data_IF_041498307239
#
_entry.id   IF_041498307239
#
_cell.length_a   1.000
_cell.length_b   1.000
_cell.length_c   1.000
_cell.angle_alpha   90.00
_cell.angle_beta   90.00
_cell.angle_gamma   90.00
#
_symmetry.space_group_name_H-M   'P 1'
#
loop_
_entity.id
_entity.type
_entity.pdbx_description
1 polymer ?
#
# COMPACT_ATOMS: atom_id res chain seq x y z
N UNK A 1 -12.82 -6.82 26.00
CA UNK A 1 -11.91 -5.98 24.65
C UNK A 1 -9.89 -6.28 24.45
N UNK A 2 -10.33 -7.78 24.80
CA UNK A 2 -9.54 -8.49 24.49
C UNK A 2 -9.19 -9.41 23.37
N UNK A 3 -9.91 -9.44 22.17
CA UNK A 3 -10.30 -10.47 21.36
C UNK A 3 -9.55 -10.03 19.75
N UNK A 4 -8.79 -8.71 19.92
CA UNK A 4 -8.54 -7.89 18.87
C UNK A 4 -6.73 -8.27 18.82
N UNK A 5 -6.29 -8.49 17.92
CA UNK A 5 -4.55 -8.68 17.81
C UNK A 5 -4.29 -7.14 18.03
N UNK A 6 -2.79 -6.55 18.70
CA UNK A 6 -2.71 -5.22 18.52
C UNK A 6 -2.66 -4.92 17.61
N UNK A 7 -1.55 -5.64 16.23
CA UNK A 7 -1.43 -5.01 15.16
C UNK A 7 -1.34 -6.21 14.00
N UNK A 8 -1.88 -6.29 12.59
CA UNK A 8 -1.39 -6.74 11.81
C UNK A 8 -0.67 -5.83 10.40
N UNK A 9 0.91 -6.18 10.19
CA UNK A 9 1.13 -5.87 9.58
C UNK A 9 0.97 -6.56 7.56
N UNK A 10 0.69 -5.28 7.15
CA UNK A 10 0.16 -5.40 5.80
C UNK A 10 1.19 -5.45 4.98
N UNK A 11 2.55 -4.86 4.93
CA UNK A 11 3.74 -5.09 4.29
C UNK A 11 3.84 -6.55 4.31
N UNK A 12 4.00 -7.11 5.36
CA UNK A 12 4.44 -8.15 5.72
C UNK A 12 3.64 -9.36 4.93
N UNK A 13 2.28 -9.34 4.92
CA UNK A 13 1.42 -9.83 4.01
C UNK A 13 1.57 -9.92 2.58
N UNK A 14 1.69 -8.76 1.91
CA UNK A 14 1.96 -8.22 0.75
C UNK A 14 3.47 -9.11 0.06
N UNK A 15 4.50 -8.99 0.98
CA UNK A 15 5.33 -9.72 0.79
C UNK A 15 5.32 -11.66 0.29
N UNK A 16 4.49 -12.20 0.91
CA UNK A 16 3.98 -12.96 0.78
C UNK A 16 3.98 -13.68 -0.92
N UNK A 17 4.71 -14.90 -1.66
CA UNK A 17 4.19 -15.07 -2.50
C UNK A 17 2.95 -15.70 -2.80
N UNK A 18 2.03 -16.80 -1.82
CA UNK A 18 0.96 -17.42 -2.30
C UNK A 18 0.28 -17.23 -0.98
N UNK A 19 -1.82 -16.98 -1.88
CA UNK A 19 -2.40 -17.47 -0.36
C UNK A 19 -2.53 -17.75 0.76
N UNK A 20 -1.89 -19.34 0.32
CA UNK A 20 -2.12 -20.07 1.27
C UNK A 20 -0.94 -19.68 2.30
N UNK A 21 0.42 -19.05 2.21
CA UNK A 21 1.01 -18.20 3.15
C UNK A 21 0.34 -17.31 3.75
N UNK A 22 -0.53 -16.00 2.93
CA UNK A 22 -0.91 -15.55 3.52
C UNK A 22 -2.15 -15.28 4.53
N UNK A 23 -2.88 -16.02 4.41
CA UNK A 23 -3.93 -16.97 5.12
C UNK A 23 -3.63 -17.89 6.41
N UNK A 24 -2.10 -18.45 5.96
CA UNK A 24 -1.83 -19.31 7.19
C UNK A 24 -1.25 -17.98 8.27
N UNK A 25 -0.30 -17.12 8.15
CA UNK A 25 0.06 -15.90 8.80
C UNK A 25 -1.00 -15.26 9.12
N UNK A 26 -2.31 -14.99 8.39
CA UNK A 26 -3.44 -14.44 9.34
C UNK A 26 -4.01 -15.30 10.74
N UNK A 27 -3.74 -16.24 10.45
CA UNK A 27 -4.09 -17.57 11.24
C UNK A 27 -3.50 -17.73 12.62
N UNK A 28 -2.06 -17.35 12.23
CA UNK A 28 -1.27 -17.26 13.33
C UNK A 28 -1.38 -16.28 14.07
N UNK A 29 -1.97 -14.95 13.44
CA UNK A 29 -2.12 -13.64 14.36
C UNK A 29 -3.43 -13.47 14.96
N UNK A 30 -4.70 -13.97 14.19
CA UNK A 30 -5.44 -13.92 14.90
C UNK A 30 -6.13 -15.13 15.78
N UNK A 31 -4.99 -15.93 15.99
CA UNK A 31 -5.29 -17.39 16.89
C UNK A 31 -6.20 -17.00 18.30
N UNK A 32 -5.78 -15.68 18.49
CA UNK A 32 -5.83 -15.44 20.28
C UNK A 32 -7.33 -14.69 19.78
N UNK A 33 -8.05 -14.86 18.96
CA UNK A 33 -9.25 -14.36 18.35
C UNK A 33 -10.35 -15.98 19.32
N UNK A 34 -11.47 -15.17 19.74
CA UNK A 34 -12.12 -16.91 20.34
C UNK A 34 -13.27 -17.15 19.31
N UNK A 35 -13.35 -15.87 18.23
CA UNK A 35 -14.58 -15.24 16.92
C UNK A 35 -14.41 -16.75 15.63
N UNK A 36 -14.98 -17.32 14.92
CA UNK A 36 -14.60 -17.69 13.78
C UNK A 36 -14.00 -16.43 13.03
N UNK A 37 -12.60 -16.73 12.34
CA UNK A 37 -11.76 -15.77 11.75
C UNK A 37 -11.86 -16.14 10.12
N UNK A 38 -12.24 -16.94 9.88
CA UNK A 38 -12.09 -17.74 8.68
C UNK A 38 -12.67 -16.62 7.60
N UNK A 39 -13.96 -16.33 7.51
CA UNK A 39 -14.67 -15.61 6.60
C UNK A 39 -14.08 -14.27 6.62
N UNK A 40 -13.11 -13.67 7.54
CA UNK A 40 -12.59 -12.49 7.45
C UNK A 40 -10.88 -12.65 6.93
N UNK A 41 -10.44 -13.65 6.97
CA UNK A 41 -9.32 -13.82 6.43
C UNK A 41 -9.18 -14.40 5.07
N UNK A 42 -10.27 -14.88 4.70
CA UNK A 42 -10.71 -15.07 3.15
C UNK A 42 -10.70 -13.47 2.29
N UNK A 43 -11.78 -12.65 3.26
CA UNK A 43 -11.58 -11.17 2.66
C UNK A 43 -10.37 -10.65 2.79
N UNK A 44 -10.28 -10.89 3.72
CA UNK A 44 -8.51 -9.85 3.95
C UNK A 44 -7.41 -10.64 2.64
N UNK A 45 -7.51 -11.57 2.50
CA UNK A 45 -6.51 -12.60 1.09
C UNK A 45 -7.19 -11.71 -0.21
N UNK A 46 -8.29 -11.88 -0.18
CA UNK A 46 -9.21 -11.58 -1.58
C UNK A 46 -8.88 -9.63 -1.82
N UNK A 47 -8.78 -9.40 -0.48
CA UNK A 47 -8.65 -7.28 -0.93
C UNK A 47 -6.84 -7.36 -0.84
N UNK A 48 -5.99 -8.40 -0.59
CA UNK A 48 -4.76 -8.02 -0.44
C UNK A 48 -4.16 -8.48 -2.10
N UNK A 49 -4.91 -8.91 -2.81
CA UNK A 49 -4.78 -9.84 -4.59
C UNK A 49 -4.70 -8.28 -5.23
N UNK A 50 -5.74 -7.00 -4.55
CA UNK A 50 -5.72 -5.92 -5.61
C UNK A 50 -4.82 -4.89 -5.00
N UNK A 51 -4.22 -5.07 -3.69
CA UNK A 51 -3.00 -4.39 -2.87
C UNK A 51 -1.79 -4.67 -3.85
N UNK A 52 -1.54 -4.18 -4.98
CA UNK A 52 0.17 -4.64 -5.10
C UNK A 52 1.37 -3.72 -4.42
N UNK A 53 2.28 -3.54 -3.91
CA UNK A 53 3.11 -3.10 -3.02
C UNK A 53 3.89 -2.33 -4.29
N UNK A 54 3.40 -0.54 -3.82
CA UNK A 54 3.59 0.75 -4.95
C UNK A 54 5.11 0.29 -5.70
N UNK A 55 6.07 -0.41 -5.55
CA UNK A 55 7.50 -0.55 -6.63
C UNK A 55 6.86 -1.48 -7.73
N UNK A 56 5.92 -1.97 -8.25
CA UNK A 56 5.39 -2.54 -9.22
C UNK A 56 4.69 -1.72 -9.98
N UNK A 57 3.98 -0.68 -9.68
CA UNK A 57 3.84 0.26 -10.52
C UNK A 57 4.57 1.44 -11.01
N UNK A 58 5.73 0.97 -11.38
CA UNK A 58 6.63 1.92 -12.15
C UNK A 58 7.26 1.35 -13.42
N UNK A 59 6.26 0.58 -14.27
CA UNK A 59 6.74 0.06 -15.80
C UNK A 59 5.89 0.30 -16.44
N UNK A 60 4.76 1.08 -16.60
CA UNK A 60 3.55 1.23 -17.83
C UNK A 60 3.19 2.59 -18.32
N UNK A 61 3.82 4.09 -18.01
CA UNK A 61 4.14 4.89 -18.62
C UNK A 61 2.60 5.80 -18.55
N UNK A 62 2.62 6.31 -17.27
CA UNK A 62 2.15 7.83 -17.52
C UNK A 62 3.06 8.52 -16.26
N UNK A 63 3.91 9.32 -16.97
CA UNK A 63 4.47 10.40 -16.81
C UNK A 63 4.17 10.77 -15.03
N UNK A 64 5.38 10.69 -14.12
CA UNK A 64 4.90 11.40 -13.01
C UNK A 64 4.70 12.34 -13.38
N UNK A 65 3.46 13.04 -13.59
CA UNK A 65 2.83 14.28 -13.39
C UNK A 65 3.41 15.03 -12.21
N UNK A 66 4.63 15.36 -11.99
CA UNK A 66 5.10 16.24 -11.16
C UNK A 66 3.83 17.26 -10.80
N UNK A 67 3.77 17.18 -9.28
CA UNK A 67 2.88 18.36 -8.47
C UNK A 67 4.03 19.28 -8.43
N UNK A 68 4.79 19.44 -9.25
CA UNK A 68 5.51 20.84 -9.27
C UNK A 68 4.21 21.87 -9.38
N UNK A 69 3.79 22.34 -8.33
CA UNK A 69 3.00 23.60 -8.18
C UNK A 69 3.83 24.65 -7.85
N UNK A 70 4.84 24.96 -9.04
CA UNK A 70 4.89 26.31 -9.00
C UNK A 70 4.34 26.96 -10.02
N UNK A 71 3.79 28.45 -9.77
CA UNK A 71 3.42 28.92 -10.85
C UNK A 71 4.72 29.69 -11.86
N UNK A 72 4.91 29.44 -12.47
CA UNK A 72 5.67 30.43 -13.56
C UNK A 72 4.34 31.71 -13.88
N UNK A 73 5.45 32.92 -12.73
CA UNK A 73 5.04 34.13 -13.56
C UNK A 73 5.98 34.56 -14.15
N UNK A 74 6.04 34.19 -15.84
CA UNK A 74 6.81 35.04 -16.32
C UNK A 74 6.33 36.42 -16.55
N UNK A 75 8.14 37.40 -16.34
CA UNK A 75 7.92 38.39 -16.82
C UNK A 75 9.00 38.99 -16.89
N UNK A 76 9.92 38.73 -18.10
CA UNK A 76 10.54 39.59 -19.26
C UNK A 76 11.31 40.55 -18.65
N UNK A 77 12.60 40.10 -19.92
CA UNK A 77 13.84 40.53 -20.12
C UNK A 77 14.09 42.06 -19.70
N UNK A 78 15.18 42.53 -20.08
CA UNK A 78 15.92 43.59 -19.83
C UNK A 78 16.37 44.90 -18.46
N UNK A 79 17.46 44.83 -18.35
CA UNK A 79 18.29 45.34 -19.49
C UNK A 79 20.10 45.16 -18.05
N UNK A 80 21.20 44.88 -18.35
CA UNK A 80 22.07 45.93 -18.78
C UNK A 80 23.19 45.99 -18.11
N UNK A 81 24.68 45.07 -18.13
CA UNK A 81 25.46 45.31 -17.42
C UNK A 81 26.16 46.89 -17.57
N UNK A 82 26.82 47.86 -16.13
CA UNK A 82 27.61 48.47 -16.06
C UNK A 82 28.32 48.01 -14.31
#
# INVERSE_FOLDING_TARGET
EEEMPEEVNIDELLDLQSDVERTQKLKEILHTCSNNTEAFITELVDKLHGLQKQEDLHNNGIEHTQLHIFPERQSSSDSEIH
#
